data_IF_604218169348
#
_entry.id   IF_604218169348
#
_cell.length_a   1.000
_cell.length_b   1.000
_cell.length_c   1.000
_cell.angle_alpha   90.00
_cell.angle_beta   90.00
_cell.angle_gamma   90.00
#
_symmetry.space_group_name_H-M   'P 1'
#
loop_
_entity.id
_entity.type
_entity.pdbx_description
1 polymer ?
#
# COMPACT_ATOMS: atom_id res chain seq x y z
N UNK A 1 -0.20 46.29 -26.18
CA UNK A 1 0.29 47.67 -26.66
C UNK A 1 1.14 46.79 -27.88
N UNK A 2 0.26 46.46 -29.08
CA UNK A 2 1.25 46.35 -30.63
C UNK A 2 1.92 44.63 -30.35
N UNK A 3 1.61 43.58 -30.96
CA UNK A 3 1.78 43.29 -32.52
C UNK A 3 3.71 43.32 -32.40
N UNK A 4 4.33 42.28 -33.18
CA UNK A 4 3.72 41.56 -34.28
C UNK A 4 4.76 40.28 -34.73
N UNK A 5 4.42 38.80 -35.34
CA UNK A 5 3.35 38.46 -36.49
C UNK A 5 3.56 36.83 -36.47
N UNK A 6 3.17 36.20 -37.48
CA UNK A 6 2.74 34.32 -37.86
C UNK A 6 4.16 34.47 -38.61
N UNK A 7 4.31 32.89 -38.65
CA UNK A 7 3.86 32.27 -39.79
C UNK A 7 3.01 30.38 -39.80
N UNK A 8 2.69 30.04 -40.93
CA UNK A 8 2.03 28.87 -41.25
C UNK A 8 2.50 27.94 -42.30
N UNK A 9 2.75 27.11 -42.73
CA UNK A 9 1.71 26.65 -43.61
C UNK A 9 1.91 24.80 -43.28
N UNK A 10 0.53 23.99 -43.45
CA UNK A 10 -0.60 24.25 -44.15
C UNK A 10 -1.57 22.87 -44.23
N UNK A 11 -3.03 23.19 -44.05
CA UNK A 11 -4.15 22.01 -44.21
C UNK A 11 -4.59 21.56 -45.65
N UNK A 12 -5.57 20.52 -46.04
CA UNK A 12 -6.98 20.39 -45.41
C UNK A 12 -7.79 19.47 -45.55
N UNK A 13 -8.45 19.58 -45.02
CA UNK A 13 -9.88 18.52 -45.14
C UNK A 13 -11.06 19.28 -45.80
N UNK A 14 -11.86 18.72 -46.67
CA UNK A 14 -12.95 18.54 -47.14
C UNK A 14 -14.36 18.13 -46.76
N UNK A 15 -15.51 19.11 -47.04
CA UNK A 15 -16.65 19.02 -46.62
C UNK A 15 -17.18 20.22 -48.22
N UNK A 16 -18.93 20.10 -48.39
CA UNK A 16 -18.85 20.91 -49.12
C UNK A 16 -18.87 21.47 -50.60
N UNK A 17 -19.61 21.84 -51.50
CA UNK A 17 -21.62 22.11 -52.05
C UNK A 17 -21.55 21.43 -53.34
N UNK A 18 -23.16 21.26 -53.41
CA UNK A 18 -24.04 21.78 -54.11
C UNK A 18 -23.77 21.18 -56.25
N UNK A 19 -25.17 21.05 -56.18
CA UNK A 19 -25.35 21.01 -57.67
C UNK A 19 -25.94 19.55 -58.69
N UNK A 20 -26.54 19.47 -59.65
CA UNK A 20 -28.00 19.06 -60.08
C UNK A 20 -27.98 18.63 -60.78
N UNK A 21 -28.86 17.59 -61.16
CA UNK A 21 -30.25 17.33 -62.58
C UNK A 21 -30.81 16.23 -61.74
N UNK A 22 -32.32 16.10 -62.84
CA UNK A 22 -32.98 15.41 -62.56
C UNK A 22 -32.75 13.67 -63.61
N UNK A 23 -33.55 12.82 -63.76
CA UNK A 23 -34.86 12.43 -62.45
C UNK A 23 -35.05 10.18 -63.28
N UNK A 24 -35.82 9.96 -62.55
CA UNK A 24 -36.26 8.88 -62.24
C UNK A 24 -36.52 7.47 -63.24
N UNK A 25 -36.48 6.79 -62.23
CA UNK A 25 -36.86 5.22 -62.97
C UNK A 25 -37.75 4.86 -61.61
N UNK A 26 -39.02 3.58 -61.69
CA UNK A 26 -40.11 3.34 -60.93
C UNK A 26 -39.60 2.34 -59.70
N UNK A 27 -39.93 1.96 -58.90
CA UNK A 27 -40.46 0.53 -58.07
C UNK A 27 -40.98 -0.48 -58.79
N UNK A 28 -40.94 -1.34 -58.35
CA UNK A 28 -41.99 -2.26 -58.14
C UNK A 28 -41.38 -3.25 -56.71
N UNK A 29 -43.22 -3.86 -56.16
CA UNK A 29 -42.44 -4.82 -55.19
C UNK A 29 -43.22 -6.78 -55.60
N UNK A 30 -42.03 -7.17 -54.91
CA UNK A 30 -43.69 -8.71 -55.02
C UNK A 30 -43.16 -9.16 -53.94
N UNK A 31 -44.50 -10.09 -53.43
CA UNK A 31 -45.18 -10.62 -51.76
C UNK A 31 -44.73 -12.08 -51.87
N UNK A 32 -45.41 -12.75 -51.00
CA UNK A 32 -45.79 -13.97 -50.74
C UNK A 32 -46.35 -14.90 -51.88
N UNK A 33 -46.50 -15.83 -51.72
CA UNK A 33 -47.18 -16.97 -52.60
C UNK A 33 -47.54 -18.56 -51.68
N UNK A 34 -48.53 -19.48 -51.86
CA UNK A 34 -49.44 -20.34 -50.81
C UNK A 34 -50.21 -21.18 -51.69
N UNK A 35 -49.93 -22.30 -50.91
CA UNK A 35 -51.32 -23.29 -51.67
C UNK A 35 -51.13 -24.08 -52.82
N UNK A 36 -52.20 -25.12 -53.47
CA UNK A 36 -52.66 -25.72 -52.10
C UNK A 36 -52.01 -27.79 -52.30
N UNK A 37 -52.99 -28.15 -51.38
CA UNK A 37 -53.29 -29.47 -51.58
C UNK A 37 -53.82 -30.79 -52.87
N UNK A 38 -53.17 -32.12 -52.83
CA UNK A 38 -53.23 -33.09 -52.23
C UNK A 38 -52.69 -34.46 -52.91
N UNK A 39 -52.50 -35.79 -52.46
CA UNK A 39 -53.86 -36.79 -51.56
C UNK A 39 -52.82 -37.60 -51.47
N UNK A 40 -53.27 -39.11 -50.67
CA UNK A 40 -52.55 -40.37 -50.56
C UNK A 40 -52.61 -41.56 -51.48
N UNK A 41 -51.67 -42.58 -51.67
CA UNK A 41 -52.26 -43.81 -51.79
C UNK A 41 -52.20 -44.43 -50.60
N UNK A 42 -52.40 -45.91 -50.29
CA UNK A 42 -52.31 -46.81 -48.98
C UNK A 42 -51.15 -47.44 -48.74
N UNK A 43 -51.12 -48.38 -47.83
CA UNK A 43 -49.94 -49.23 -46.95
C UNK A 43 -49.61 -50.52 -47.69
N UNK A 44 -49.11 -50.91 -48.17
CA UNK A 44 -48.72 -52.85 -47.94
C UNK A 44 -47.92 -53.36 -46.88
N UNK A 45 -47.66 -55.01 -46.54
CA UNK A 45 -47.12 -54.87 -45.82
C UNK A 45 -45.78 -55.89 -45.67
N UNK A 46 -45.18 -55.64 -44.78
CA UNK A 46 -44.32 -57.39 -43.78
C UNK A 46 -43.66 -57.90 -44.69
N UNK A 47 -42.21 -57.69 -44.49
CA UNK A 47 -41.04 -58.52 -44.26
C UNK A 47 -40.30 -58.15 -43.00
N UNK A 48 -39.82 -59.63 -42.54
CA UNK A 48 -39.02 -60.10 -41.17
C UNK A 48 -37.49 -60.00 -42.06
N UNK A 49 -36.35 -59.65 -41.50
CA UNK A 49 -35.96 -60.62 -40.06
C UNK A 49 -35.04 -59.13 -39.54
N UNK A 50 -34.26 -59.92 -38.23
CA UNK A 50 -33.34 -58.92 -37.49
C UNK A 50 -31.80 -59.13 -37.59
N UNK A 51 -31.21 -57.87 -37.34
CA UNK A 51 -29.58 -57.54 -37.10
C UNK A 51 -29.26 -56.54 -36.01
N UNK A 52 -28.50 -56.49 -35.34
CA UNK A 52 -27.72 -55.48 -34.55
C UNK A 52 -28.57 -54.55 -33.43
N UNK A 53 -29.04 -54.92 -32.20
CA UNK A 53 -29.11 -54.29 -31.60
C UNK A 53 -28.35 -53.57 -31.07
N UNK A 54 -27.44 -52.73 -31.29
CA UNK A 54 -26.89 -51.74 -30.73
C UNK A 54 -27.63 -50.14 -30.39
N UNK A 55 -28.07 -50.39 -29.43
CA UNK A 55 -29.07 -49.59 -28.59
C UNK A 55 -28.32 -48.15 -28.87
N UNK A 56 -29.52 -47.36 -29.49
CA UNK A 56 -29.18 -46.00 -29.73
C UNK A 56 -28.78 -45.02 -28.11
N UNK A 57 -27.68 -44.48 -27.82
CA UNK A 57 -27.77 -44.13 -26.80
C UNK A 57 -28.74 -42.82 -26.66
N UNK A 58 -29.53 -42.85 -25.86
CA UNK A 58 -30.77 -41.99 -25.30
C UNK A 58 -30.30 -40.47 -25.31
N UNK A 59 -31.46 -39.85 -25.49
CA UNK A 59 -30.56 -38.22 -25.74
C UNK A 59 -30.50 -37.67 -24.71
N UNK A 60 -30.94 -38.51 -23.23
CA UNK A 60 -30.47 -38.25 -21.88
C UNK A 60 -28.85 -38.56 -22.07
N UNK A 61 -28.59 -40.18 -22.44
CA UNK A 61 -27.49 -40.03 -22.22
C UNK A 61 -26.62 -39.59 -23.23
N UNK A 62 -27.05 -39.10 -24.86
CA UNK A 62 -26.08 -37.78 -25.79
C UNK A 62 -26.10 -37.13 -24.96
N UNK A 63 -27.14 -36.35 -24.39
CA UNK A 63 -26.64 -34.49 -23.33
C UNK A 63 -25.56 -35.20 -22.72
N UNK A 64 -25.99 -36.16 -21.46
CA UNK A 64 -24.87 -36.43 -20.25
C UNK A 64 -23.57 -36.68 -20.38
N UNK A 65 -23.38 -37.39 -22.00
CA UNK A 65 -21.52 -37.36 -22.94
C UNK A 65 -21.29 -36.27 -23.71
N UNK A 66 -22.19 -35.36 -23.97
CA UNK A 66 -22.19 -34.36 -24.84
C UNK A 66 -21.42 -33.14 -23.95
N UNK A 67 -21.81 -32.87 -22.79
CA UNK A 67 -21.41 -31.37 -22.24
C UNK A 67 -21.10 -31.90 -20.70
N UNK A 68 -19.79 -32.81 -20.82
CA UNK A 68 -18.93 -32.33 -19.48
C UNK A 68 -18.65 -30.57 -19.68
N UNK A 69 -19.69 -30.09 -19.55
CA UNK A 69 -19.36 -28.63 -19.26
C UNK A 69 -18.20 -28.40 -17.88
N UNK A 70 -16.65 -27.93 -18.54
CA UNK A 70 -15.83 -27.71 -18.31
C UNK A 70 -15.60 -26.38 -16.55
N UNK A 71 -15.20 -26.58 -15.67
CA UNK A 71 -15.83 -25.76 -14.49
C UNK A 71 -15.49 -24.67 -14.76
N UNK A 72 -16.02 -23.60 -14.32
CA UNK A 72 -15.48 -22.13 -14.17
C UNK A 72 -14.38 -22.07 -13.65
N UNK A 73 -14.12 -22.64 -12.83
CA UNK A 73 -12.75 -22.66 -12.36
C UNK A 73 -11.23 -22.95 -13.39
N UNK A 74 -11.70 -24.21 -14.06
CA UNK A 74 -11.12 -24.15 -15.20
C UNK A 74 -10.41 -23.31 -16.18
N UNK A 75 -11.31 -22.53 -16.31
CA UNK A 75 -10.83 -21.25 -17.06
C UNK A 75 -10.38 -19.92 -16.24
N UNK A 76 -10.37 -20.12 -15.39
CA UNK A 76 -9.49 -19.21 -14.45
C UNK A 76 -8.41 -19.15 -14.46
N UNK A 77 -7.57 -18.32 -14.98
CA UNK A 77 -6.05 -18.18 -14.61
C UNK A 77 -5.50 -18.20 -13.23
N UNK A 78 -4.79 -18.86 -12.80
CA UNK A 78 -4.27 -18.32 -11.22
C UNK A 78 -3.38 -16.76 -11.61
N UNK A 79 -3.35 -16.20 -10.64
CA UNK A 79 -2.28 -15.01 -10.71
C UNK A 79 -0.88 -15.65 -10.60
N UNK A 80 0.35 -15.06 -11.35
CA UNK A 80 1.65 -15.15 -11.54
C UNK A 80 2.09 -14.14 -9.95
N UNK A 81 3.02 -14.63 -9.23
CA UNK A 81 3.74 -14.36 -8.01
C UNK A 81 5.24 -13.63 -8.57
N UNK A 82 5.83 -14.53 -9.22
CA UNK A 82 7.05 -14.20 -9.84
C UNK A 82 7.95 -12.97 -10.04
N UNK A 83 6.95 -12.00 -10.84
CA UNK A 83 7.21 -10.40 -10.75
C UNK A 83 7.32 -9.95 -9.62
N UNK A 84 6.51 -10.32 -8.63
CA UNK A 84 6.33 -9.26 -7.61
C UNK A 84 7.68 -9.91 -5.79
N UNK A 85 7.87 -11.35 -6.38
CA UNK A 85 9.09 -11.74 -5.68
C UNK A 85 10.37 -10.75 -6.11
N UNK A 86 10.49 -11.49 -7.81
CA UNK A 86 11.45 -10.58 -8.26
C UNK A 86 11.62 -9.30 -7.95
N UNK A 87 10.50 -8.36 -8.37
CA UNK A 87 10.48 -6.60 -7.92
C UNK A 87 11.21 -6.34 -6.52
N UNK A 88 10.50 -7.21 -5.61
CA UNK A 88 11.06 -6.74 -3.98
C UNK A 88 12.24 -6.87 -3.47
N UNK A 89 12.69 -8.42 -4.35
CA UNK A 89 13.50 -8.63 -3.97
C UNK A 89 15.19 -7.69 -4.69
N UNK A 90 14.91 -7.31 -5.95
CA UNK A 90 15.78 -6.13 -6.71
C UNK A 90 16.15 -5.18 -6.28
N UNK A 91 14.60 -4.48 -6.04
CA UNK A 91 14.41 -3.14 -5.34
C UNK A 91 15.00 -2.67 -3.92
N UNK A 92 14.70 -4.03 -3.18
CA UNK A 92 15.34 -4.08 -1.53
C UNK A 92 16.71 -4.37 -1.56
N UNK A 93 17.32 -5.04 -2.81
CA UNK A 93 18.70 -5.28 -3.26
C UNK A 93 19.49 -3.76 -3.63
N UNK A 94 18.87 -3.17 -4.08
CA UNK A 94 18.42 -1.91 -4.72
C UNK A 94 19.39 -0.43 -3.85
N UNK A 95 18.04 -0.40 -3.35
CA UNK A 95 17.83 0.27 -1.96
C UNK A 95 19.34 0.09 -0.88
N UNK A 96 19.22 -1.51 -0.80
CA UNK A 96 20.16 -1.79 0.26
C UNK A 96 21.76 -0.83 -0.07
N UNK A 97 22.01 -1.56 -1.60
CA UNK A 97 23.09 -1.11 -2.21
C UNK A 97 23.61 0.50 -1.98
N UNK A 98 22.77 1.47 -2.53
CA UNK A 98 22.44 2.36 -2.68
C UNK A 98 22.81 3.06 -1.24
N UNK A 99 22.05 2.59 -0.13
CA UNK A 99 22.21 3.49 1.33
C UNK A 99 23.05 3.22 2.24
N UNK A 100 23.88 1.55 1.42
CA UNK A 100 25.11 1.54 1.86
C UNK A 100 26.81 1.91 1.73
N UNK A 101 26.18 2.42 -0.30
CA UNK A 101 27.41 3.39 -0.85
C UNK A 101 27.34 4.29 -0.13
N UNK A 102 26.36 5.28 -0.15
CA UNK A 102 26.56 7.12 0.53
C UNK A 102 26.53 6.62 2.04
N UNK A 103 26.55 5.81 3.00
CA UNK A 103 26.87 5.35 4.00
C UNK A 103 28.68 5.26 4.23
N UNK A 104 28.98 4.70 3.49
CA UNK A 104 30.46 4.35 3.34
C UNK A 104 31.28 5.59 3.08
N UNK A 105 30.69 6.45 1.73
CA UNK A 105 31.62 7.43 1.28
C UNK A 105 31.34 9.17 2.07
N UNK A 106 30.34 8.91 3.08
CA UNK A 106 30.26 10.02 4.21
C UNK A 106 30.82 9.36 5.13
N UNK A 107 31.07 8.47 6.08
CA UNK A 107 31.70 7.85 6.84
C UNK A 107 33.08 8.08 7.08
N UNK A 108 33.87 7.80 5.32
CA UNK A 108 35.21 7.72 4.89
C UNK A 108 35.88 9.29 4.73
N UNK A 109 34.99 10.02 4.02
CA UNK A 109 35.17 11.70 4.04
C UNK A 109 35.19 12.23 5.06
N UNK A 110 34.43 11.61 6.40
CA UNK A 110 34.11 12.08 7.92
C UNK A 110 35.53 11.29 8.33
N UNK A 111 35.83 10.36 8.32
CA UNK A 111 37.11 9.69 8.62
C UNK A 111 38.49 10.87 8.62
N UNK A 112 38.64 11.27 7.04
CA UNK A 112 39.06 11.75 6.63
C UNK A 112 39.51 13.57 7.02
N UNK A 113 38.49 14.05 7.24
CA UNK A 113 38.60 15.08 7.93
C UNK A 113 38.48 15.24 9.31
N UNK A 114 38.43 14.03 10.20
CA UNK A 114 38.73 14.12 11.41
C UNK A 114 40.58 14.48 11.32
N UNK A 115 40.87 13.43 10.40
CA UNK A 115 42.90 13.64 10.49
C UNK A 115 43.27 15.09 10.35
N UNK A 116 42.13 15.58 10.07
CA UNK A 116 42.93 17.53 9.83
C UNK A 116 42.37 18.30 10.94
N UNK A 117 41.68 17.45 11.60
CA UNK A 117 41.59 18.34 13.00
C UNK A 117 42.63 18.15 14.28
N UNK A 118 42.68 19.69 15.25
CA UNK A 118 43.07 19.54 16.30
C UNK A 118 42.57 19.55 17.04
N UNK A 119 41.98 18.09 17.90
CA UNK A 119 41.64 18.00 19.33
C UNK A 119 42.63 18.49 20.43
N UNK A 120 41.79 19.37 21.44
CA UNK A 120 42.02 19.31 22.73
C UNK A 120 42.51 18.06 23.16
N UNK A 121 43.61 17.85 24.30
CA UNK A 121 43.84 16.60 25.20
C UNK A 121 42.79 16.36 25.65
N UNK A 122 41.88 16.98 26.24
CA UNK A 122 40.66 16.61 26.79
C UNK A 122 39.50 15.54 25.88
N UNK A 123 39.80 16.10 24.70
CA UNK A 123 38.68 15.31 23.90
C UNK A 123 39.49 14.76 23.12
N UNK A 124 40.29 13.54 23.47
CA UNK A 124 41.04 12.74 22.28
C UNK A 124 40.14 11.75 21.85
N UNK A 125 39.51 11.36 23.08
CA UNK A 125 38.32 10.00 22.70
C UNK A 125 36.82 10.57 22.04
N UNK A 126 36.89 11.74 21.63
CA UNK A 126 35.86 12.35 20.78
C UNK A 126 36.69 12.20 19.26
N UNK A 127 37.97 12.41 18.91
CA UNK A 127 38.47 12.75 17.60
C UNK A 127 37.99 11.17 16.95
N UNK A 128 37.79 10.29 17.10
CA UNK A 128 37.51 8.62 16.74
C UNK A 128 36.10 8.62 16.72
N UNK A 129 35.65 9.70 17.09
CA UNK A 129 33.89 9.12 16.66
C UNK A 129 33.27 9.64 15.44
N UNK A 130 33.68 9.21 14.44
CA UNK A 130 33.13 10.04 12.87
C UNK A 130 31.98 10.43 12.88
N UNK A 131 30.50 10.42 13.72
CA UNK A 131 29.56 10.71 13.93
C UNK A 131 29.72 12.40 14.11
N UNK A 132 30.87 12.96 15.06
CA UNK A 132 31.31 14.00 15.65
C UNK A 132 31.03 15.46 14.07
N UNK A 133 31.59 14.52 13.49
CA UNK A 133 31.94 15.19 12.14
C UNK A 133 30.67 15.67 11.54
N UNK A 134 29.93 14.76 11.44
CA UNK A 134 28.89 15.08 10.48
C UNK A 134 27.83 16.15 11.30
N UNK A 135 27.59 15.41 12.68
CA UNK A 135 27.25 16.93 13.43
C UNK A 135 27.44 18.17 13.23
N UNK A 136 28.59 18.44 13.59
CA UNK A 136 29.53 19.41 13.23
C UNK A 136 29.45 20.70 12.06
N UNK A 137 29.16 19.56 10.61
CA UNK A 137 28.83 19.61 9.06
C UNK A 137 27.32 20.06 9.25
N UNK A 138 26.00 19.60 10.07
CA UNK A 138 24.84 19.70 9.48
C UNK A 138 24.66 21.10 10.74
N UNK A 139 25.58 21.06 11.27
CA UNK A 139 25.26 22.51 12.63
C UNK A 139 25.44 23.38 11.74
N UNK A 140 26.89 23.24 11.40
CA UNK A 140 27.20 24.53 9.80
C UNK A 140 26.40 24.65 8.41
N UNK A 141 25.51 23.68 8.12
CA UNK A 141 24.22 23.99 7.32
C UNK A 141 22.99 24.67 7.65
N UNK A 142 22.59 24.32 8.47
CA UNK A 142 21.49 24.90 9.61
C UNK A 142 22.06 26.42 9.52
N UNK A 143 22.84 26.46 10.01
CA UNK A 143 23.72 27.96 10.73
C UNK A 143 23.79 28.58 9.42
N UNK A 144 24.13 28.09 7.98
CA UNK A 144 23.83 28.65 6.89
C UNK A 144 22.42 28.89 6.17
N UNK A 145 21.82 28.10 6.39
CA UNK A 145 20.31 28.01 6.02
C UNK A 145 19.77 29.54 6.50
N UNK A 146 19.92 29.84 8.06
CA UNK A 146 19.27 30.64 8.42
C UNK A 146 19.92 31.91 7.76
N UNK A 147 21.00 32.06 7.35
CA UNK A 147 21.84 33.01 6.36
C UNK A 147 21.12 33.51 5.39
N UNK A 148 21.31 32.37 4.25
CA UNK A 148 20.22 32.64 2.67
C UNK A 148 19.04 32.51 3.37
N UNK A 149 18.19 31.56 4.18
CA UNK A 149 16.95 32.08 4.36
C UNK A 149 17.03 33.82 4.72
N UNK A 150 17.56 34.74 5.43
CA UNK A 150 17.38 35.86 6.00
C UNK A 150 17.56 36.92 4.09
N UNK A 151 18.41 36.50 3.98
CA UNK A 151 18.92 36.87 2.08
C UNK A 151 18.01 36.95 0.93
N UNK A 152 17.44 35.68 0.81
CA UNK A 152 16.15 35.65 0.36
C UNK A 152 14.90 36.82 0.92
N UNK A 153 14.37 36.61 1.90
CA UNK A 153 13.08 37.20 2.35
C UNK A 153 13.85 39.03 3.14
N UNK A 154 15.15 39.33 2.41
CA UNK A 154 15.32 40.69 2.56
C UNK A 154 14.64 41.45 2.49
N UNK A 155 13.82 41.49 1.15
CA UNK A 155 12.49 42.43 1.55
C UNK A 155 11.17 42.40 1.72
N UNK A 156 11.51 41.87 2.75
CA UNK A 156 10.21 41.83 3.36
C UNK A 156 10.18 42.30 4.64
N UNK A 157 8.66 43.22 5.50
CA UNK A 157 9.38 43.88 6.92
C UNK A 157 9.90 43.15 8.10
N UNK A 158 10.81 43.66 8.82
CA UNK A 158 11.58 43.13 9.47
C UNK A 158 10.91 42.05 10.66
N UNK A 159 9.58 42.35 10.83
CA UNK A 159 8.91 41.39 11.55
C UNK A 159 8.53 39.62 11.23
N UNK A 160 7.90 40.24 9.42
CA UNK A 160 8.06 38.89 8.86
C UNK A 160 9.47 38.36 8.75
N UNK A 161 10.68 39.11 9.02
CA UNK A 161 12.02 38.30 8.78
C UNK A 161 12.23 37.44 10.18
N UNK A 162 11.63 38.20 10.88
CA UNK A 162 11.97 37.74 12.88
C UNK A 162 10.83 36.12 12.57
N UNK A 163 9.91 36.08 12.37
CA UNK A 163 8.99 35.22 12.34
C UNK A 163 9.61 34.16 11.58
N UNK A 164 10.00 34.10 10.54
CA UNK A 164 10.36 33.18 9.44
C UNK A 164 11.16 32.73 9.81
N UNK A 165 12.69 33.41 10.28
CA UNK A 165 13.67 33.24 11.09
C UNK A 165 13.60 32.80 12.34
N UNK A 166 12.95 32.73 13.20
CA UNK A 166 12.43 32.09 14.33
C UNK A 166 11.66 30.87 14.24
N UNK A 167 10.69 30.80 13.59
CA UNK A 167 10.09 29.12 13.12
C UNK A 167 10.83 27.97 12.13
N UNK A 168 12.06 28.76 11.22
CA UNK A 168 13.05 27.72 10.97
C UNK A 168 14.18 27.57 12.04
N UNK A 169 14.61 28.62 13.06
CA UNK A 169 15.29 28.38 13.99
C UNK A 169 14.96 27.13 14.69
N UNK A 170 13.63 27.37 15.24
CA UNK A 170 13.00 26.33 16.20
C UNK A 170 12.99 24.92 15.53
N UNK A 171 12.82 24.49 14.01
CA UNK A 171 12.48 23.57 12.92
C UNK A 171 13.99 23.34 13.09
N UNK A 172 15.20 23.95 12.52
CA UNK A 172 16.10 23.41 13.10
C UNK A 172 17.00 22.55 14.25
N UNK A 173 16.79 23.77 14.85
CA UNK A 173 16.79 23.21 16.37
C UNK A 173 16.22 21.93 16.59
N UNK A 174 15.18 21.64 16.57
CA UNK A 174 14.62 20.24 16.67
C UNK A 174 15.22 19.42 15.40
N UNK A 175 15.61 19.84 14.25
CA UNK A 175 15.71 18.89 13.31
C UNK A 175 17.75 18.29 13.40
N UNK A 176 18.41 19.00 14.44
CA UNK A 176 19.67 18.84 14.87
C UNK A 176 19.74 18.22 16.27
N UNK A 177 18.69 18.51 16.77
CA UNK A 177 18.45 17.40 18.14
C UNK A 177 17.88 16.11 17.89
N UNK A 178 17.06 15.96 17.11
CA UNK A 178 16.59 14.72 16.71
C UNK A 178 17.70 13.34 16.36
N UNK A 179 17.26 12.06 16.36
CA UNK A 179 18.09 11.16 16.17
C UNK A 179 18.22 11.05 14.65
N UNK A 180 19.00 10.20 13.86
CA UNK A 180 19.42 10.27 12.42
C UNK A 180 17.98 9.32 12.08
N UNK A 181 17.36 8.22 12.49
CA UNK A 181 16.21 7.47 12.74
C UNK A 181 15.34 8.83 12.69
N UNK A 182 14.86 9.51 13.40
CA UNK A 182 13.43 10.33 13.89
C UNK A 182 13.88 11.32 12.47
N UNK A 183 15.19 11.91 11.94
CA UNK A 183 14.99 12.33 10.60
C UNK A 183 14.65 11.48 9.46
N UNK A 184 15.12 10.60 9.43
CA UNK A 184 14.67 9.61 8.52
C UNK A 184 13.00 9.72 8.55
N UNK A 185 12.37 9.66 9.65
CA UNK A 185 11.22 9.26 9.79
C UNK A 185 10.67 11.12 9.75
N UNK A 186 11.00 11.98 9.36
CA UNK A 186 10.64 13.12 9.31
C UNK A 186 10.78 13.02 7.24
N UNK A 187 11.34 12.86 7.22
CA UNK A 187 11.49 12.66 5.41
C UNK A 187 10.27 11.83 4.47
N UNK A 188 10.59 10.85 5.39
CA UNK A 188 9.53 9.26 5.26
C UNK A 188 7.68 10.52 5.02
N UNK A 189 7.30 10.94 6.33
CA UNK A 189 6.79 11.65 6.98
C UNK A 189 6.38 12.85 5.28
N UNK A 190 6.90 13.39 5.15
CA UNK A 190 7.04 14.99 4.15
C UNK A 190 6.68 14.01 3.07
N UNK A 191 7.14 13.43 2.64
CA UNK A 191 6.91 12.01 1.37
C UNK A 191 5.75 11.80 1.36
N UNK A 192 4.88 10.90 2.36
CA UNK A 192 3.60 10.73 2.65
C UNK A 192 2.39 12.04 2.72
N UNK A 193 2.60 12.88 3.37
CA UNK A 193 2.09 14.50 3.45
C UNK A 193 1.87 14.44 1.92
N UNK A 194 2.90 14.81 1.19
CA UNK A 194 2.93 15.01 -0.21
C UNK A 194 1.64 14.30 -1.02
N UNK A 195 2.36 13.25 -0.95
CA UNK A 195 1.15 11.82 -1.66
C UNK A 195 -0.01 11.77 -1.40
N UNK A 196 -0.81 11.72 -0.04
CA UNK A 196 -1.64 12.36 0.52
C UNK A 196 -2.58 13.75 -0.03
N UNK A 197 -1.58 14.96 0.10
CA UNK A 197 -2.02 15.75 -1.00
C UNK A 197 -2.32 15.88 -2.50
N UNK A 198 -1.58 15.15 -2.54
CA UNK A 198 -1.95 15.00 -4.54
C UNK A 198 -3.43 13.52 -4.57
N UNK A 199 -3.59 13.19 -3.12
CA UNK A 199 -5.33 12.13 -3.35
C UNK A 199 -6.36 13.79 -3.03
N UNK A 200 -5.66 14.34 -2.24
CA UNK A 200 -7.13 15.50 -2.45
C UNK A 200 -7.37 15.75 -3.60
N UNK A 201 -6.74 16.11 -4.68
CA UNK A 201 -6.71 16.87 -6.00
C UNK A 201 -7.25 15.66 -6.88
N UNK A 202 -9.05 16.41 -7.22
CA UNK A 202 -9.86 15.36 -7.83
C UNK A 202 -9.30 14.81 -9.14
N UNK A 203 -8.77 15.70 -9.91
CA UNK A 203 -7.64 15.13 -10.92
C UNK A 203 -7.08 14.23 -11.14
N UNK A 204 -6.48 13.80 -9.69
CA UNK A 204 -5.33 13.22 -9.86
C UNK A 204 -5.91 11.82 -9.19
N UNK A 205 -6.57 11.63 -8.68
CA UNK A 205 -7.66 10.62 -7.83
C UNK A 205 -7.53 8.84 -9.07
N UNK A 206 -8.14 9.40 -10.48
CA UNK A 206 -7.55 7.86 -11.23
C UNK A 206 -6.33 7.60 -11.01
N UNK A 207 -5.40 8.50 -11.79
CA UNK A 207 -3.94 8.55 -11.26
C UNK A 207 -3.11 7.65 -9.96
N UNK A 208 -4.20 8.48 -9.28
CA UNK A 208 -3.52 7.75 -7.37
C UNK A 208 -4.04 6.54 -7.36
N UNK A 209 -5.54 6.17 -7.67
CA UNK A 209 -5.36 4.21 -7.51
C UNK A 209 -5.09 3.50 -8.70
N UNK A 210 -4.47 4.42 -9.91
CA UNK A 210 -3.90 3.00 -10.53
C UNK A 210 -2.22 2.98 -10.43
N UNK A 211 -1.71 3.70 -9.59
CA UNK A 211 -0.33 3.66 -9.09
C UNK A 211 0.35 3.99 -7.72
N UNK A 212 -0.31 4.33 -6.29
CA UNK A 212 -0.44 4.41 -5.47
C UNK A 212 -1.61 3.41 -4.32
N UNK A 213 -1.86 2.30 -5.08
CA UNK A 213 -2.68 1.57 -4.15
C UNK A 213 -2.20 -0.06 -4.74
N UNK A 214 -1.69 -0.89 -4.00
CA UNK A 214 -1.69 -2.50 -4.30
C UNK A 214 -3.10 -2.99 -4.37
N UNK A 215 -3.16 -3.27 -5.98
CA UNK A 215 -4.34 -4.47 -6.14
C UNK A 215 -3.73 -5.91 -6.63
N UNK A 216 -3.22 -6.99 -5.48
CA UNK A 216 -2.87 -8.36 -5.81
C UNK A 216 -3.32 -8.70 -7.20
N UNK A 217 -4.31 -8.30 -7.85
CA UNK A 217 -5.03 -8.99 -9.29
C UNK A 217 -4.56 -7.90 -10.43
N UNK A 218 -4.08 -7.12 -10.45
CA UNK A 218 -3.44 -6.09 -11.29
C UNK A 218 -2.17 -5.98 -11.69
N UNK A 219 -1.54 -7.10 -11.37
CA UNK A 219 -0.23 -7.78 -12.25
C UNK A 219 0.75 -6.92 -11.62
N UNK A 220 0.97 -5.41 -10.88
CA UNK A 220 1.80 -4.51 -10.99
C UNK A 220 2.65 -4.48 -9.80
N UNK A 221 3.55 -5.16 -10.24
CA UNK A 221 5.09 -5.13 -8.81
C UNK A 221 5.08 -4.21 -8.05
N UNK A 222 5.73 -2.77 -8.84
CA UNK A 222 6.32 -1.89 -8.77
C UNK A 222 5.02 -1.15 -7.49
N UNK A 223 4.09 -1.28 -7.44
CA UNK A 223 3.08 -0.79 -6.41
C UNK A 223 2.98 -1.25 -5.33
N UNK A 224 3.55 -2.51 -5.05
CA UNK A 224 3.97 -2.66 -3.72
C UNK A 224 4.91 -1.94 -2.66
N UNK A 225 5.90 -0.83 -3.86
CA UNK A 225 6.20 0.22 -3.04
C UNK A 225 5.79 1.25 -2.75
N UNK A 226 4.98 1.88 -3.77
CA UNK A 226 4.17 3.06 -3.92
C UNK A 226 2.84 3.28 -2.96
N UNK A 227 2.37 1.54 -2.58
CA UNK A 227 1.34 1.78 -1.74
C UNK A 227 1.67 1.72 -0.24
N UNK A 228 3.20 1.95 0.38
CA UNK A 228 3.94 1.69 0.92
C UNK A 228 3.60 3.06 1.56
N UNK A 229 3.68 4.81 0.52
CA UNK A 229 3.64 6.02 1.15
C UNK A 229 2.38 6.72 0.79
N UNK A 230 1.25 5.83 0.72
CA UNK A 230 0.31 6.09 0.25
C UNK A 230 -0.96 6.04 1.56
N UNK A 231 -1.74 6.51 2.01
CA UNK A 231 -2.55 6.70 2.77
C UNK A 231 -4.10 7.34 2.67
N UNK A 232 -5.00 6.40 2.80
CA UNK A 232 -6.32 6.58 2.28
C UNK A 232 -7.45 7.92 2.97
N UNK A 233 -6.78 8.00 4.19
CA UNK A 233 -7.47 9.15 5.38
C UNK A 233 -6.48 9.93 6.26
N UNK A 234 -6.59 11.07 6.42
CA UNK A 234 -6.28 12.07 7.18
C UNK A 234 -5.71 11.19 8.30
N UNK A 235 -6.39 10.40 9.22
CA UNK A 235 -6.30 10.03 10.76
C UNK A 235 -5.43 8.68 10.42
N UNK A 236 -5.61 8.00 8.89
CA UNK A 236 -4.50 7.07 8.99
C UNK A 236 -3.35 7.37 8.63
N UNK A 237 -3.06 8.38 7.98
CA UNK A 237 -1.44 9.05 7.80
C UNK A 237 -1.37 9.47 9.14
N UNK A 238 -2.01 10.22 10.01
CA UNK A 238 -1.31 11.15 11.19
C UNK A 238 -1.03 9.76 11.97
N UNK A 239 -1.62 8.93 12.09
CA UNK A 239 -1.47 7.48 12.98
C UNK A 239 -0.53 6.72 12.19
N UNK A 240 -0.20 6.33 11.74
CA UNK A 240 1.26 5.87 10.94
C UNK A 240 2.55 6.77 11.12
N UNK A 241 2.33 8.33 10.82
CA UNK A 241 3.42 9.08 11.31
C UNK A 241 3.73 9.17 12.46
N UNK A 242 2.98 9.32 13.50
CA UNK A 242 3.18 9.02 15.03
C UNK A 242 4.05 8.05 15.12
N UNK A 243 3.58 6.73 14.78
CA UNK A 243 4.02 5.31 15.44
C UNK A 243 5.57 5.51 14.35
N UNK A 244 5.32 5.99 13.28
CA UNK A 244 7.01 5.75 12.66
C UNK A 244 7.52 6.99 13.06
N UNK A 245 7.60 8.28 13.55
CA UNK A 245 8.40 9.19 14.14
C UNK A 245 8.85 7.97 15.80
N UNK A 246 8.20 7.51 16.45
CA UNK A 246 8.70 7.41 17.65
C UNK A 246 9.26 6.13 17.33
N UNK A 247 9.06 4.86 16.68
CA UNK A 247 9.39 3.32 15.90
C UNK A 247 10.94 3.86 15.62
N UNK A 248 10.86 4.86 14.92
CA UNK A 248 12.04 4.86 13.81
C UNK A 248 13.21 5.38 14.89
N UNK A 249 13.07 6.35 15.37
CA UNK A 249 13.98 6.39 16.85
C UNK A 249 14.76 5.64 17.89
N UNK A 250 13.89 4.44 18.38
CA UNK A 250 14.17 3.70 18.87
C UNK A 250 14.84 2.31 17.92
N UNK A 251 14.65 2.06 16.75
CA UNK A 251 14.93 1.04 16.15
C UNK A 251 16.11 1.90 15.33
N UNK A 252 16.56 2.68 15.00
CA UNK A 252 18.17 3.38 14.74
C UNK A 252 18.38 3.39 16.37
N UNK A 253 18.32 3.40 17.60
CA UNK A 253 18.90 3.51 18.29
C UNK A 253 19.97 2.28 18.50
N UNK A 254 19.24 1.02 18.90
CA UNK A 254 19.43 0.24 18.16
C UNK A 254 20.61 -0.32 17.09
N UNK A 255 20.13 0.23 16.00
CA UNK A 255 20.76 -0.33 14.62
C UNK A 255 22.18 0.67 14.68
N UNK A 256 22.61 1.44 15.38
CA UNK A 256 23.37 2.22 16.11
C UNK A 256 24.66 1.55 17.00
N UNK A 257 23.74 0.95 18.03
CA UNK A 257 24.73 0.39 18.59
C UNK A 257 25.04 -1.01 18.76
N UNK A 258 24.76 -1.84 17.51
CA UNK A 258 24.92 -2.76 16.80
C UNK A 258 25.91 -2.58 15.89
N UNK A 259 25.99 -1.36 15.12
CA UNK A 259 27.45 -0.95 14.16
C UNK A 259 28.56 -0.63 14.75
N UNK A 260 28.19 -0.13 16.34
CA UNK A 260 29.38 0.68 16.79
C UNK A 260 29.96 -0.43 17.10
N UNK A 261 29.72 -2.08 17.28
CA UNK A 261 30.58 -3.10 17.49
C UNK A 261 32.32 -3.11 17.01
N UNK A 262 33.23 -3.69 17.89
CA UNK A 262 34.80 -3.51 17.03
C UNK A 262 34.69 -4.23 15.82
N UNK A 263 34.18 -5.06 15.64
CA UNK A 263 34.18 -5.75 14.11
C UNK A 263 33.74 -5.18 12.84
N UNK A 264 32.59 -4.03 12.94
CA UNK A 264 31.83 -3.71 12.51
C UNK A 264 32.68 -2.55 11.33
N UNK A 265 32.19 -1.66 10.32
CA UNK A 265 32.49 -0.91 9.74
C UNK A 265 31.59 0.59 10.52
N UNK A 266 32.83 2.04 11.19
CA UNK A 266 32.60 2.55 11.15
C UNK A 266 31.49 3.70 10.87
N UNK A 267 30.38 4.09 10.78
CA UNK A 267 29.18 4.67 10.56
C UNK A 267 28.72 5.97 10.64
N UNK A 268 28.81 6.67 10.40
CA UNK A 268 28.79 8.22 10.60
C UNK A 268 27.63 8.98 10.50
N UNK A 269 26.26 8.23 10.22
CA UNK A 269 25.33 8.45 10.06
C UNK A 269 24.08 6.98 9.64
N UNK A 270 23.00 6.96 10.43
CA UNK A 270 22.43 5.60 10.11
C UNK A 270 20.78 6.37 9.98
N UNK A 271 20.92 7.08 9.07
CA UNK A 271 19.42 7.53 8.48
C UNK A 271 19.10 6.71 7.07
N UNK A 272 20.16 6.15 6.32
CA UNK A 272 20.54 5.72 5.35
C UNK A 272 20.16 3.69 5.41
N UNK A 273 20.46 3.95 6.46
CA UNK A 273 20.63 2.46 6.88
C UNK A 273 18.77 1.98 7.44
N UNK A 274 18.28 2.80 8.17
CA UNK A 274 16.66 3.07 8.17
C UNK A 274 15.95 3.15 7.31
N UNK A 275 16.06 4.01 6.32
CA UNK A 275 15.95 3.91 5.03
C UNK A 275 15.45 2.63 4.24
N UNK A 276 16.58 1.74 4.03
CA UNK A 276 16.78 0.79 3.44
C UNK A 276 15.96 -0.38 4.19
N UNK A 277 16.21 -0.31 5.47
CA UNK A 277 15.29 -1.28 6.38
C UNK A 277 13.77 -0.57 6.13
N UNK A 278 13.48 0.50 5.97
CA UNK A 278 11.84 0.87 5.67
C UNK A 278 11.18 0.37 4.53
N UNK A 279 12.03 0.63 3.78
CA UNK A 279 11.22 0.12 1.92
C UNK A 279 11.52 -1.35 2.06
N UNK A 280 12.12 -1.95 2.74
CA UNK A 280 12.73 -3.51 2.18
C UNK A 280 11.46 -3.78 3.71
N UNK A 281 11.15 -3.90 4.55
CA UNK A 281 10.30 -4.43 5.28
C UNK A 281 8.37 -4.19 4.90
N UNK A 282 8.55 -2.77 3.77
CA UNK A 282 7.35 -2.12 3.62
C UNK A 282 7.00 -3.37 2.00
N UNK A 283 8.24 -3.66 1.09
CA UNK A 283 8.55 -4.16 0.31
C UNK A 283 7.81 -5.73 0.56
N UNK A 284 8.30 -6.55 1.32
CA UNK A 284 7.99 -7.61 2.23
C UNK A 284 6.85 -7.68 2.79
N UNK A 285 6.34 -6.85 3.41
CA UNK A 285 4.95 -7.00 4.32
C UNK A 285 4.12 -6.64 2.95
N UNK A 286 3.76 -5.89 1.66
CA UNK A 286 3.37 -6.18 0.84
C UNK A 286 2.94 -7.16 -0.08
N UNK A 287 4.43 -7.99 -0.24
CA UNK A 287 4.58 -9.09 -0.69
C UNK A 287 3.91 -10.41 0.17
N UNK A 288 4.02 -10.44 1.06
CA UNK A 288 3.05 -11.44 2.32
C UNK A 288 1.44 -11.45 2.13
N UNK A 289 1.19 -9.98 1.87
CA UNK A 289 -0.23 -9.53 1.38
C UNK A 289 -0.52 -10.36 0.01
N UNK A 290 0.29 -9.93 -0.60
CA UNK A 290 0.29 -10.54 -1.94
C UNK A 290 0.06 -11.70 -1.90
N UNK A 291 0.98 -12.43 -1.59
CA UNK A 291 1.23 -14.21 -1.66
C UNK A 291 -0.24 -14.79 -1.39
N UNK A 292 -0.38 -14.15 0.11
CA UNK A 292 -1.62 -14.77 0.61
C UNK A 292 -2.96 -14.61 -0.23
N UNK A 293 -3.42 -12.99 -0.63
CA UNK A 293 -4.24 -12.90 -1.41
C UNK A 293 -4.57 -13.96 -2.61
N UNK A 294 -3.23 -13.85 -3.34
CA UNK A 294 -3.24 -14.73 -4.55
C UNK A 294 -3.30 -15.97 -4.41
N UNK A 295 -2.55 -16.78 -3.76
CA UNK A 295 -2.35 -18.08 -3.42
C UNK A 295 -3.26 -18.56 -2.28
N UNK A 296 -4.19 -18.15 -1.37
CA UNK A 296 -5.11 -18.51 -0.21
C UNK A 296 -6.67 -17.64 -0.37
N UNK A 297 -6.40 -16.25 -0.43
CA UNK A 297 -8.14 -16.07 -0.64
C UNK A 297 -8.57 -16.08 -1.71
N UNK A 298 -7.53 -15.68 -2.91
CA UNK A 298 -8.26 -15.49 -4.52
C UNK A 298 -8.94 -17.50 -5.25
N UNK A 299 -7.92 -18.45 -4.27
CA UNK A 299 -9.01 -19.73 -5.03
C UNK A 299 -9.75 -20.01 -3.88
N UNK A 300 -9.84 -19.36 -2.91
CA UNK A 300 -10.92 -19.56 -1.83
C UNK A 300 -12.53 -18.79 -2.61
N UNK A 301 -12.09 -18.32 -2.86
CA UNK A 301 -12.97 -16.65 -3.66
C UNK A 301 -13.40 -17.91 -5.10
N UNK A 302 -12.77 -18.31 -5.71
CA UNK A 302 -13.03 -18.95 -7.10
C UNK A 302 -13.88 -20.50 -6.69
N UNK A 303 -13.35 -21.08 -5.54
CA UNK A 303 -14.34 -22.15 -5.45
C UNK A 303 -15.66 -21.89 -4.93
N UNK A 304 -15.62 -20.61 -3.70
CA UNK A 304 -17.13 -20.12 -3.23
C UNK A 304 -17.66 -19.55 -4.45
N UNK A 305 -17.90 -18.92 -5.35
CA UNK A 305 -18.33 -18.78 -6.30
C UNK A 305 -19.04 -20.25 -7.22
N UNK A 306 -18.00 -20.67 -7.60
CA UNK A 306 -18.38 -21.90 -8.63
C UNK A 306 -19.66 -22.93 -7.45
N UNK A 307 -19.19 -22.96 -6.41
CA UNK A 307 -20.47 -23.87 -5.51
C UNK A 307 -21.70 -23.21 -5.00
N UNK A 308 -21.62 -21.87 -5.48
CA UNK A 308 -22.70 -20.76 -4.92
C UNK A 308 -22.89 -19.79 -6.63
N UNK A 309 -23.23 -20.13 -7.57
CA UNK A 309 -22.77 -18.97 -8.55
C UNK A 309 -23.99 -17.79 -8.22
N UNK A 310 -25.08 -17.92 -7.83
CA UNK A 310 -25.91 -16.39 -7.07
C UNK A 310 -25.42 -15.82 -6.10
N UNK A 311 -24.34 -16.21 -5.16
CA UNK A 311 -24.37 -15.56 -4.19
C UNK A 311 -23.34 -13.78 -4.82
N UNK A 312 -24.12 -13.15 -3.90
CA UNK A 312 -24.13 -11.76 -4.36
C UNK A 312 -22.51 -11.13 -3.81
N UNK A 313 -21.64 -10.77 -4.33
CA UNK A 313 -20.87 -10.20 -3.87
C UNK A 313 -20.70 -9.34 -2.80
N UNK A 314 -19.98 -9.13 -1.78
CA UNK A 314 -20.45 -8.93 -0.72
C UNK A 314 -20.02 -7.54 -0.81
N UNK A 315 -20.67 -6.65 -0.34
CA UNK A 315 -20.95 -4.93 -0.62
C UNK A 315 -19.77 -4.43 0.85
N UNK A 316 -18.72 -4.29 0.27
CA UNK A 316 -17.55 -3.56 0.89
C UNK A 316 -17.67 -2.21 0.94
N UNK A 317 -18.17 -2.24 2.44
CA UNK A 317 -17.95 -0.66 3.17
C UNK A 317 -16.52 0.04 2.32
N UNK A 318 -16.68 0.31 1.67
CA UNK A 318 -15.16 1.75 1.34
C UNK A 318 -15.28 2.91 1.95
N UNK A 319 -14.02 1.78 3.16
CA UNK A 319 -14.27 2.75 4.45
C UNK A 319 -15.49 3.03 5.31
N UNK A 320 -15.75 3.20 6.52
CA UNK A 320 -16.82 3.42 7.21
C UNK A 320 -15.97 5.47 7.66
N UNK A 321 -15.14 5.55 7.55
CA UNK A 321 -14.51 6.72 7.67
C UNK A 321 -14.88 7.39 6.37
N UNK A 322 -15.04 7.50 5.44
CA UNK A 322 -16.06 7.88 4.18
C UNK A 322 -17.42 8.16 4.08
N UNK A 323 -17.80 7.57 4.94
CA UNK A 323 -19.65 7.82 5.09
C UNK A 323 -19.68 8.91 6.11
N UNK A 324 -19.00 8.62 7.18
CA UNK A 324 -19.03 9.61 8.43
C UNK A 324 -19.92 11.25 7.71
N UNK A 325 -18.62 11.56 7.05
CA UNK A 325 -18.76 12.82 6.28
C UNK A 325 -20.58 13.07 5.87
N UNK A 326 -21.12 12.34 5.66
CA UNK A 326 -22.48 12.49 5.04
C UNK A 326 -23.73 12.61 5.99
N UNK A 327 -23.49 11.92 6.71
CA UNK A 327 -24.42 11.83 7.98
C UNK A 327 -24.46 13.25 8.88
N UNK A 328 -23.46 13.94 8.99
CA UNK A 328 -23.64 15.22 10.02
C UNK A 328 -24.21 16.16 9.19
N UNK A 329 -23.91 16.58 7.84
CA UNK A 329 -24.84 17.49 6.72
C UNK A 329 -25.99 17.31 6.46
N UNK A 330 -26.82 16.43 7.26
CA UNK A 330 -28.17 15.52 6.82
C UNK A 330 -29.47 16.18 7.81
N UNK A 331 -28.83 16.38 9.17
CA UNK A 331 -30.06 16.63 10.28
C UNK A 331 -30.35 18.15 10.08
N UNK A 332 -31.44 18.83 9.35
CA UNK A 332 -32.08 19.43 9.37
C UNK A 332 -32.64 19.73 10.96
N UNK A 333 -32.09 20.17 11.94
CA UNK A 333 -33.08 20.48 13.42
C UNK A 333 -34.09 21.67 13.12
N UNK A 334 -34.95 21.06 12.43
CA UNK A 334 -35.98 21.75 13.05
C UNK A 334 -36.82 21.88 14.37
N UNK A 335 -36.54 22.65 15.10
CA UNK A 335 -36.94 22.80 16.43
C UNK A 335 -38.59 22.89 16.57
N UNK A 336 -39.03 21.79 17.16
CA UNK A 336 -40.59 22.37 17.97
C UNK A 336 -40.57 22.42 18.73
N UNK A 337 -41.41 22.63 19.59
CA UNK A 337 -41.97 22.93 21.16
C UNK A 337 -43.08 21.74 21.09
N UNK A 338 -42.54 21.08 22.24
CA UNK A 338 -44.03 20.39 22.51
C UNK A 338 -43.54 19.28 23.62
N UNK A 339 -44.71 19.75 24.66
CA UNK A 339 -45.36 18.81 26.56
C UNK A 339 -44.74 16.93 25.77
N UNK A 340 -44.61 16.46 27.14
CA UNK A 340 -44.88 15.32 27.22
C UNK A 340 -46.01 14.65 27.15
N UNK A 341 -45.63 13.28 26.82
CA UNK A 341 -46.09 11.98 27.27
C UNK A 341 -45.88 10.95 27.27
N UNK A 342 -45.84 10.32 28.10
CA UNK A 342 -45.15 8.71 27.95
C UNK A 342 -46.25 7.90 27.86
N UNK A 343 -46.08 6.80 26.76
CA UNK A 343 -47.18 5.74 25.57
C UNK A 343 -46.25 4.29 25.66
N UNK A 344 -46.93 3.72 26.44
CA UNK A 344 -46.55 2.49 26.30
C UNK A 344 -47.09 1.22 25.18
N UNK A 345 -46.70 1.13 23.80
CA UNK A 345 -47.70 0.39 23.44
C UNK A 345 -46.39 -1.19 22.56
N UNK A 346 -46.59 -2.21 23.09
CA UNK A 346 -46.43 -3.46 22.96
C UNK A 346 -46.66 -3.81 21.49
N UNK A 347 -46.15 -5.01 20.73
CA UNK A 347 -46.57 -5.92 19.81
C UNK A 347 -46.74 -5.45 18.60
N UNK A 348 -45.71 -5.96 18.01
CA UNK A 348 -45.31 -6.72 16.73
C UNK A 348 -44.21 -7.69 16.38
N UNK A 349 -44.17 -8.48 17.35
CA UNK A 349 -43.26 -9.46 17.53
C UNK A 349 -43.66 -10.93 16.85
N UNK A 350 -43.73 -10.56 15.42
CA UNK A 350 -44.55 -11.99 14.57
C UNK A 350 -44.40 -11.96 13.26
N UNK A 351 -42.52 -12.10 12.70
CA UNK A 351 -42.42 -12.50 11.59
C UNK A 351 -40.41 -12.89 11.25
N UNK A 352 -40.04 -13.17 12.06
CA UNK A 352 -38.52 -13.82 11.69
C UNK A 352 -38.87 -15.56 11.13
N UNK A 353 -39.55 -15.46 10.07
CA UNK A 353 -39.51 -16.77 9.48
C UNK A 353 -37.76 -17.00 9.21
N UNK A 354 -38.37 -18.74 9.80
CA UNK A 354 -36.97 -19.08 10.10
C UNK A 354 -36.40 -19.72 8.92
N UNK A 355 -35.54 -18.92 8.09
CA UNK A 355 -34.35 -19.26 7.35
C UNK A 355 -33.69 -20.65 7.52
N UNK A 356 -33.75 -21.40 6.38
CA UNK A 356 -32.85 -23.04 6.84
C UNK A 356 -31.31 -22.77 6.98
N UNK A 357 -30.78 -23.67 7.18
CA UNK A 357 -29.05 -22.94 7.67
C UNK A 357 -28.96 -23.15 6.36
N UNK A 358 -29.12 -23.81 5.24
CA UNK A 358 -28.72 -23.78 3.75
C UNK A 358 -29.24 -22.72 3.28
N UNK A 359 -30.32 -21.93 3.54
CA UNK A 359 -30.40 -20.87 3.20
C UNK A 359 -29.96 -19.37 3.55
N UNK A 360 -29.51 -19.22 4.86
CA UNK A 360 -28.62 -18.53 5.34
C UNK A 360 -26.91 -18.58 4.58
N UNK A 361 -26.65 -20.17 4.33
CA UNK A 361 -25.51 -20.61 4.11
C UNK A 361 -25.20 -19.99 2.60
N UNK A 362 -26.67 -20.22 2.03
CA UNK A 362 -26.59 -19.66 0.46
C UNK A 362 -27.07 -18.29 -0.01
N UNK A 363 -26.99 -17.16 1.30
CA UNK A 363 -26.89 -16.15 1.43
C UNK A 363 -25.55 -15.69 1.51
N UNK A 364 -24.85 -16.33 1.77
CA UNK A 364 -23.22 -15.44 2.34
C UNK A 364 -22.14 -14.92 1.20
N UNK A 365 -22.09 -13.80 1.19
CA UNK A 365 -21.86 -12.98 0.16
C UNK A 365 -20.66 -13.15 0.15
N UNK A 366 -20.15 -13.10 -1.56
CA UNK A 366 -18.62 -13.46 -1.48
C UNK A 366 -17.78 -12.20 -1.49
N UNK A 367 -16.51 -13.18 -0.65
CA UNK A 367 -15.62 -11.73 -0.20
C UNK A 367 -15.06 -11.17 -1.33
N UNK A 368 -14.27 -10.02 -1.16
CA UNK A 368 -13.46 -9.07 -2.15
C UNK A 368 -12.17 -9.02 -1.69
N UNK A 369 -11.69 -9.21 -2.27
CA UNK A 369 -10.77 -8.90 -1.92
C UNK A 369 -10.07 -7.43 -2.72
N UNK A 370 -9.46 -6.67 -1.53
CA UNK A 370 -9.68 -5.17 -1.55
C UNK A 370 -7.98 -4.46 -1.85
N UNK A 371 -7.84 -3.42 -2.43
CA UNK A 371 -6.57 -3.13 -2.99
C UNK A 371 -6.02 -2.28 -1.90
N UNK A 372 -4.59 -3.06 -0.80
CA UNK A 372 -3.52 -2.17 -0.09
C UNK A 372 -3.17 -1.19 -0.27
N UNK A 373 -2.74 -0.27 1.36
CA UNK A 373 -2.00 0.86 1.26
C UNK A 373 -1.24 1.50 2.50
N UNK A 374 -0.22 1.95 3.00
CA UNK A 374 -0.09 2.18 4.19
C UNK A 374 1.01 2.04 4.49
N UNK A 375 2.09 2.69 5.16
CA UNK A 375 3.43 2.30 5.69
C UNK A 375 3.22 1.41 7.05
N UNK A 376 2.14 1.22 7.04
CA UNK A 376 2.22 0.16 8.52
C UNK A 376 2.54 -1.13 8.82
N UNK A 377 2.84 -1.69 7.68
CA UNK A 377 3.47 -2.97 7.60
C UNK A 377 5.04 -2.44 8.06
N UNK A 378 5.85 -1.53 7.35
CA UNK A 378 7.47 -1.02 7.87
C UNK A 378 7.73 -0.60 9.08
N UNK A 379 6.45 0.15 9.68
CA UNK A 379 6.23 0.89 11.38
C UNK A 379 5.79 -0.73 11.92
N UNK A 380 5.20 -1.92 11.72
CA UNK A 380 5.26 -2.82 12.13
C UNK A 380 6.11 -3.72 12.45
N UNK A 381 7.36 -4.01 11.48
CA UNK A 381 8.30 -4.48 11.29
C UNK A 381 9.99 -3.10 12.52
N UNK A 382 9.63 -2.42 12.80
CA UNK A 382 10.36 -1.40 13.15
C UNK A 382 9.97 -1.69 15.13
N UNK A 383 8.48 -1.86 14.97
CA UNK A 383 8.29 -2.00 16.19
C UNK A 383 8.74 -2.99 16.98
N UNK A 384 8.44 -4.48 16.08
CA UNK A 384 8.66 -5.66 16.83
C UNK A 384 10.21 -5.68 16.40
N UNK A 385 11.18 -4.91 16.21
CA UNK A 385 12.58 -5.21 16.07
C UNK A 385 13.03 -4.43 17.49
N UNK A 386 12.27 -3.45 17.69
CA UNK A 386 12.63 -2.14 18.86
C UNK A 386 11.61 -3.48 20.22
N UNK A 387 10.73 -4.27 19.84
CA UNK A 387 10.26 -5.07 21.41
C UNK A 387 11.25 -6.23 21.50
N UNK A 388 12.13 -6.15 20.34
CA UNK A 388 12.94 -7.83 20.59
C UNK A 388 14.12 -6.88 21.37
N UNK A 389 14.70 -5.99 20.51
CA UNK A 389 15.81 -4.82 21.04
C UNK A 389 15.59 -4.42 22.86
N UNK A 390 14.46 -3.95 22.93
CA UNK A 390 14.22 -3.76 24.36
C UNK A 390 12.60 -3.89 24.87
N UNK A 391 12.64 -5.39 25.62
CA UNK A 391 11.86 -6.31 25.73
C UNK A 391 10.79 -5.28 26.89
N UNK A 392 11.89 -5.18 27.73
CA UNK A 392 10.73 -4.51 29.26
C UNK A 392 11.34 -2.76 28.83
N UNK A 393 11.46 -2.14 27.37
CA UNK A 393 11.10 -0.64 27.44
C UNK A 393 9.63 -0.60 27.40
N UNK A 394 9.28 0.59 28.09
CA UNK A 394 7.98 1.04 28.03
C UNK A 394 7.00 1.54 26.62
N UNK A 395 5.75 1.37 26.31
CA UNK A 395 5.33 1.97 25.34
C UNK A 395 3.97 2.33 25.72
N UNK A 396 3.41 3.54 25.61
CA UNK A 396 2.02 3.95 26.18
C UNK A 396 0.74 3.83 24.49
N UNK A 397 -0.11 3.62 24.84
CA UNK A 397 -1.22 3.80 23.61
C UNK A 397 -1.87 5.23 24.08
N UNK A 398 -1.85 6.11 22.76
CA UNK A 398 -2.27 7.24 22.88
C UNK A 398 -4.20 6.40 22.49
N UNK A 399 -4.11 5.97 22.41
CA UNK A 399 -5.94 5.62 21.67
C UNK A 399 -5.66 3.82 21.43
N UNK A 400 -6.69 3.48 22.40
CA UNK A 400 -7.68 3.93 23.97
C UNK A 400 -5.95 4.38 24.81
N UNK A 401 -6.32 5.22 25.27
CA UNK A 401 -5.29 5.40 26.21
C UNK A 401 -4.91 4.63 27.67
N UNK A 402 -4.01 4.14 27.60
CA UNK A 402 -2.95 3.16 28.36
C UNK A 402 -2.03 3.53 28.44
N UNK A 403 -1.91 3.21 30.20
CA UNK A 403 -0.36 3.81 30.59
C UNK A 403 0.63 2.67 30.03
N UNK A 404 2.33 3.35 30.26
CA UNK A 404 3.18 2.78 29.82
C UNK A 404 2.85 1.06 30.28
N UNK A 405 3.42 -0.10 29.71
CA UNK A 405 3.75 -1.11 29.94
C UNK A 405 4.55 -1.90 28.50
N UNK A 406 5.64 -2.98 29.09
CA UNK A 406 6.41 -3.55 28.28
C UNK A 406 5.96 -3.96 27.15
N UNK A 407 6.99 -3.14 25.83
CA UNK A 407 6.73 -3.27 24.57
C UNK A 407 7.10 -4.87 23.86
N UNK A 408 7.44 -5.56 24.41
CA UNK A 408 7.22 -7.21 24.60
C UNK A 408 6.00 -7.86 24.81
N UNK A 409 4.98 -7.09 25.67
CA UNK A 409 3.66 -7.33 25.51
C UNK A 409 2.70 -6.90 24.37
N UNK A 410 3.15 -5.42 24.38
CA UNK A 410 2.52 -4.66 23.30
C UNK A 410 2.65 -5.67 21.73
N UNK A 411 3.60 -6.10 21.74
CA UNK A 411 4.29 -6.91 20.32
C UNK A 411 3.30 -8.07 20.40
N UNK A 412 3.47 -8.92 21.56
CA UNK A 412 2.30 -10.04 21.69
C UNK A 412 0.90 -9.39 21.50
N UNK A 413 0.52 -7.99 22.41
CA UNK A 413 -0.64 -8.13 21.99
C UNK A 413 -1.39 -7.88 20.35
N UNK A 414 -0.57 -7.04 20.14
CA UNK A 414 -0.91 -6.68 18.25
C UNK A 414 -0.73 -8.04 17.24
N UNK A 415 0.12 -9.13 17.29
CA UNK A 415 0.24 -10.10 16.92
C UNK A 415 -0.74 -10.88 16.84
N UNK A 416 -0.78 -11.17 18.28
CA UNK A 416 -2.28 -12.46 18.64
C UNK A 416 -3.53 -11.23 18.43
N UNK A 417 -3.70 -9.92 18.58
CA UNK A 417 -4.68 -9.30 17.44
C UNK A 417 -4.77 -9.64 15.84
N UNK A 418 -3.80 -9.34 15.23
CA UNK A 418 -3.93 -9.79 13.79
C UNK A 418 -3.97 -11.17 13.35
N UNK A 419 -3.40 -12.28 14.25
CA UNK A 419 -3.62 -13.68 14.17
C UNK A 419 -4.98 -14.24 14.46
N UNK A 420 -5.89 -12.95 15.42
CA UNK A 420 -7.47 -13.77 15.61
C UNK A 420 -7.93 -12.35 14.55
N UNK A 421 -7.39 -11.38 14.07
CA UNK A 421 -8.28 -10.82 12.33
C UNK A 421 -8.38 -11.79 11.90
N UNK A 422 -7.17 -12.75 11.23
CA UNK A 422 -6.90 -14.06 10.38
C UNK A 422 -7.63 -14.85 10.32
N UNK A 423 -8.25 -14.91 11.62
CA UNK A 423 -9.12 -16.27 12.50
C UNK A 423 -10.37 -16.08 12.09
N UNK A 424 -10.67 -14.87 12.57
CA UNK A 424 -12.02 -14.37 12.34
C UNK A 424 -12.36 -13.75 10.68
N UNK A 425 -11.65 -13.59 9.88
CA UNK A 425 -11.97 -12.57 9.01
C UNK A 425 -12.11 -11.41 8.65
N UNK A 426 -11.27 -10.74 9.72
CA UNK A 426 -11.23 -9.42 9.48
C UNK A 426 -10.80 -8.29 8.26
N UNK A 427 -11.52 -7.29 8.17
CA UNK A 427 -10.93 -6.66 6.93
C UNK A 427 -10.77 -5.20 7.24
N UNK A 428 -10.41 -4.37 8.85
CA UNK A 428 -10.23 -3.34 8.78
C UNK A 428 -9.07 -3.01 8.58
N UNK A 429 -8.29 -4.07 8.55
CA UNK A 429 -6.81 -3.86 8.61
C UNK A 429 -6.04 -4.87 7.22
N UNK A 430 -4.90 -4.73 7.07
CA UNK A 430 -4.19 -5.51 6.52
C UNK A 430 -3.33 -6.81 7.20
N UNK A 431 -4.11 -7.15 8.23
CA UNK A 431 -3.02 -7.90 9.04
C UNK A 431 -2.10 -9.25 8.37
N UNK A 432 -2.43 -9.50 6.87
CA UNK A 432 -1.28 -10.32 6.61
C UNK A 432 -0.24 -9.42 5.88
N UNK A 433 -0.22 -7.77 5.71
CA UNK A 433 1.02 -7.13 5.55
C UNK A 433 1.59 -6.66 7.28
N UNK A 434 0.55 -7.00 8.13
CA UNK A 434 0.98 -6.64 9.79
C UNK A 434 1.72 -7.91 9.90
N UNK A 435 1.66 -9.12 9.85
CA UNK A 435 1.90 -10.33 10.03
C UNK A 435 3.30 -10.39 9.68
N UNK A 436 3.61 -9.92 7.92
CA UNK A 436 4.44 -9.64 7.10
C UNK A 436 5.87 -8.73 7.66
N UNK A 437 5.32 -7.83 8.26
CA UNK A 437 6.25 -6.93 9.05
C UNK A 437 6.65 -7.04 10.37
N UNK A 438 5.48 -8.04 10.48
CA UNK A 438 6.09 -8.74 12.39
C UNK A 438 7.22 -9.31 11.68
N UNK A 439 7.02 -10.57 11.06
CA UNK A 439 8.02 -11.99 10.17
C UNK A 439 9.65 -10.98 10.14
N UNK A 440 9.39 -9.63 9.32
CA UNK A 440 11.08 -9.10 9.27
C UNK A 440 11.86 -8.28 10.09
N UNK A 441 10.78 -7.84 11.10
CA UNK A 441 10.79 -7.23 12.24
C UNK A 441 12.03 -8.17 12.82
N UNK A 442 11.47 -9.39 13.62
CA UNK A 442 12.15 -10.60 14.05
C UNK A 442 13.57 -11.09 13.13
N UNK A 443 13.31 -11.04 11.77
CA UNK A 443 14.52 -11.76 11.06
C UNK A 443 15.50 -10.77 11.00
N UNK A 444 15.17 -9.26 10.97
CA UNK A 444 16.12 -8.21 11.17
C UNK A 444 16.74 -7.87 12.61
N UNK A 445 15.81 -8.22 13.64
CA UNK A 445 16.67 -8.24 14.71
C UNK A 445 17.92 -8.95 14.95
N UNK A 446 17.62 -10.72 14.26
CA UNK A 446 18.14 -11.47 14.27
C UNK A 446 19.78 -11.50 13.12
N UNK A 447 19.23 -11.11 12.04
CA UNK A 447 20.39 -10.97 11.04
C UNK A 447 20.77 -9.74 10.28
N UNK A 448 19.63 -8.88 10.49
CA UNK A 448 19.89 -6.95 9.73
C UNK A 448 21.16 -6.62 9.93
N UNK A 449 21.32 -6.69 10.95
CA UNK A 449 23.19 -5.83 11.16
C UNK A 449 23.82 -6.19 10.22
N UNK A 450 24.60 -7.57 10.66
CA UNK A 450 25.10 -7.99 10.28
C UNK A 450 24.88 -8.52 8.52
N UNK A 451 23.66 -8.41 7.78
CA UNK A 451 22.99 -8.23 6.61
C UNK A 451 24.08 -6.54 6.50
N UNK A 452 23.53 -5.69 6.99
CA UNK A 452 23.95 -4.30 6.64
C UNK A 452 25.36 -4.30 6.45
N UNK A 453 25.84 -4.66 7.80
CA UNK A 453 27.35 -4.19 7.45
C UNK A 453 28.35 -5.37 6.05
N UNK A 454 27.86 -6.53 6.15
CA UNK A 454 28.60 -7.05 5.07
C UNK A 454 27.85 -6.71 3.47
N UNK A 455 26.51 -6.06 3.69
CA UNK A 455 26.42 -4.78 2.46
C UNK A 455 27.50 -4.02 1.95
N UNK A 456 27.80 -3.38 2.99
CA UNK A 456 28.49 -1.88 3.11
C UNK A 456 30.13 -2.35 2.96
N UNK A 457 30.46 -3.53 3.36
CA UNK A 457 31.65 -4.17 3.24
C UNK A 457 31.56 -4.36 1.56
N UNK A 458 30.43 -5.29 0.55
CA UNK A 458 30.73 -5.73 -0.68
C UNK A 458 30.37 -4.92 -1.93
N UNK A 459 29.32 -2.95 -1.23
CA UNK A 459 29.33 -2.12 -2.49
C UNK A 459 30.53 -1.87 -2.65
N UNK A 460 30.54 -0.98 -4.42
CA UNK A 460 31.76 -0.31 -4.56
C UNK A 460 31.77 1.22 -4.04
N UNK A 461 33.67 1.62 -3.97
CA UNK A 461 33.84 2.66 -3.47
C UNK A 461 34.42 2.66 -2.66
N UNK A 462 35.43 3.63 -1.88
CA UNK A 462 36.09 3.60 -0.79
C UNK A 462 35.15 3.33 0.64
N UNK A 463 35.90 2.72 1.59
CA UNK A 463 35.05 2.71 2.79
C UNK A 463 36.10 3.04 3.92
N UNK A 464 35.42 3.23 4.85
CA UNK A 464 35.50 3.71 6.27
C UNK A 464 36.62 2.49 7.40
N UNK A 465 37.17 2.70 8.36
CA UNK A 465 37.44 1.67 8.94
C UNK A 465 36.97 0.84 9.68
N UNK A 466 36.93 -0.18 10.01
CA UNK A 466 36.00 -1.02 11.38
C UNK A 466 36.68 0.22 12.77
N UNK A 467 35.80 -0.09 13.35
CA UNK A 467 35.96 0.15 14.68
C UNK A 467 36.71 -0.27 15.60
N UNK A 468 37.17 -1.63 15.36
CA UNK A 468 38.76 -2.51 16.29
C UNK A 468 39.71 -1.73 16.08
N UNK A 469 40.06 -0.40 15.32
CA UNK A 469 41.34 0.65 15.38
C UNK A 469 41.22 1.55 17.00
N UNK A 470 40.69 1.13 17.79
CA UNK A 470 40.70 1.51 19.02
C UNK A 470 41.80 1.47 20.17
#
# INVERSE_FOLDING_TARGET
MFCFARLRPSFPSPYRQYLSHAAPSHLHSRPFSFTPHRWLPRSSQSLKSPASQRGLPSFREQVARSTAVRSFSEYVKYPKVGYQIGTALLLSGFVYYYAATETNQISYRNERAQTGLSWPPQWTGMSSNVRVVSELQLKAELERGVKTLLDYISFAPKMMQSVVVDVYAFAANKYFHALDGERAAYWITGLNIAIWLAWQIPRLRPFMRVHFTHDPLSGKAYTMLTSTFSHASFLHLLFNSMALLSFSQTSSLWMMSEQDRPEHLRQARDMYHFFAFFVSAGLFSSLVSHVVSTRILFPRIINQIAHNPHAKPAAAPLSHWASSAKNVTGSTVTASSGSATASVTASTAAATASASPAAAEAAAAVPRILPSLGSSGAIYSAFILTALAFPDGEVSLIFPPVGPFPMSYGAAGIVLLDCVGVLRGWKLFDHYAHLGGAAFGALYWTYGAGFWDWTRRNVLGEKPKSNAGL
#
